data_IF_599002950946
#
_entry.id   IF_599002950946
#
_cell.length_a   1.000
_cell.length_b   1.000
_cell.length_c   1.000
_cell.angle_alpha   90.00
_cell.angle_beta   90.00
_cell.angle_gamma   90.00
#
_symmetry.space_group_name_H-M   'P 1'
#
loop_
_entity.id
_entity.type
_entity.pdbx_description
1 polymer ?
#
# COMPACT_ATOMS: atom_id res chain seq x y z
N UNK A 1 7.56 14.41 -22.10
CA UNK A 1 7.34 12.92 -21.41
C UNK A 1 8.32 11.69 -21.49
N UNK A 2 8.67 11.71 -20.54
CA UNK A 2 9.98 10.23 -20.53
C UNK A 2 10.03 9.12 -21.00
N UNK A 3 10.43 8.58 -22.31
CA UNK A 3 10.81 7.49 -22.64
C UNK A 3 10.85 6.42 -21.95
N UNK A 4 11.78 6.47 -21.35
CA UNK A 4 12.62 5.79 -20.22
C UNK A 4 12.95 6.05 -18.83
N UNK A 5 12.80 5.08 -17.55
CA UNK A 5 12.49 5.32 -16.39
C UNK A 5 14.41 5.91 -16.36
N UNK A 6 15.33 5.65 -17.11
CA UNK A 6 16.92 6.73 -16.70
C UNK A 6 16.53 7.70 -16.99
N UNK A 7 16.08 7.99 -17.99
CA UNK A 7 15.55 9.49 -18.63
C UNK A 7 15.13 10.19 -17.35
N UNK A 8 14.17 9.80 -16.81
CA UNK A 8 13.18 10.39 -15.53
C UNK A 8 14.37 10.21 -14.50
N UNK A 9 14.67 9.40 -14.09
CA UNK A 9 16.09 9.27 -12.89
C UNK A 9 17.73 9.86 -13.03
N UNK A 10 17.74 10.34 -14.38
CA UNK A 10 18.59 11.76 -14.74
C UNK A 10 18.45 12.93 -14.74
N UNK A 11 17.01 13.35 -14.84
CA UNK A 11 16.43 14.71 -14.18
C UNK A 11 15.85 15.14 -13.49
N UNK A 12 16.09 13.96 -11.88
CA UNK A 12 15.64 14.39 -10.32
C UNK A 12 16.64 14.97 -10.40
N UNK A 13 16.90 15.95 -9.41
CA UNK A 13 17.84 16.11 -8.41
C UNK A 13 18.37 15.58 -7.54
N UNK A 14 19.10 15.54 -6.41
CA UNK A 14 19.86 14.72 -5.40
C UNK A 14 18.45 14.24 -4.46
N UNK A 15 18.17 16.01 -4.36
CA UNK A 15 16.79 16.16 -3.34
C UNK A 15 15.65 15.10 -3.48
N UNK A 16 14.97 15.74 -4.74
CA UNK A 16 14.02 14.77 -5.19
C UNK A 16 14.40 13.16 -5.45
N UNK A 17 15.13 12.89 -5.56
CA UNK A 17 15.74 10.76 -5.36
C UNK A 17 15.40 10.82 -3.88
N UNK A 18 16.30 11.75 -2.64
CA UNK A 18 15.85 11.38 -1.60
C UNK A 18 14.59 11.30 -1.20
N UNK A 19 13.91 12.50 -1.57
CA UNK A 19 12.80 12.54 -1.30
C UNK A 19 11.68 11.01 -1.90
N UNK A 20 11.54 11.12 -3.22
CA UNK A 20 11.17 9.59 -3.52
C UNK A 20 11.31 8.58 -3.22
N UNK A 21 12.48 8.32 -2.21
CA UNK A 21 13.14 7.20 -1.31
C UNK A 21 11.80 7.03 -0.17
N UNK A 22 11.24 8.67 0.29
CA UNK A 22 10.07 8.50 1.60
C UNK A 22 8.93 8.21 0.69
N UNK A 23 8.34 8.30 -0.18
CA UNK A 23 7.32 8.43 -0.75
C UNK A 23 6.44 9.67 -1.53
N UNK A 24 7.68 11.14 -1.49
CA UNK A 24 7.64 12.61 -1.55
C UNK A 24 7.17 12.68 -3.25
N UNK A 25 5.91 13.44 -3.68
CA UNK A 25 5.90 13.93 -4.78
C UNK A 25 6.74 14.79 -5.50
N UNK A 26 7.32 14.86 -6.34
CA UNK A 26 8.03 15.46 -7.32
C UNK A 26 7.11 16.48 -8.44
N UNK A 27 6.43 17.51 -7.96
CA UNK A 27 5.25 17.71 -9.06
C UNK A 27 6.14 18.43 -10.32
N UNK A 28 7.36 19.01 -10.14
CA UNK A 28 7.91 19.55 -11.15
C UNK A 28 7.83 18.49 -12.30
N UNK A 29 7.99 17.10 -12.34
CA UNK A 29 7.90 15.94 -13.32
C UNK A 29 6.62 15.46 -13.34
N UNK A 30 5.61 16.07 -12.65
CA UNK A 30 4.19 15.27 -12.81
C UNK A 30 4.25 13.85 -12.14
N UNK A 31 5.34 13.52 -11.08
CA UNK A 31 4.99 12.23 -9.78
C UNK A 31 4.54 12.66 -8.86
N UNK A 32 3.42 12.08 -8.78
CA UNK A 32 2.83 11.83 -7.60
C UNK A 32 3.12 11.54 -6.28
N UNK A 33 2.87 12.09 -4.97
CA UNK A 33 3.33 11.35 -3.62
C UNK A 33 2.66 9.87 -3.56
N UNK A 34 3.36 8.92 -3.13
CA UNK A 34 3.11 7.33 -2.78
C UNK A 34 2.58 7.43 -1.50
N UNK A 35 1.10 6.69 -1.64
CA UNK A 35 0.53 6.62 -0.89
C UNK A 35 0.33 4.95 -0.71
N UNK A 36 0.75 4.74 0.65
CA UNK A 36 0.54 3.24 1.05
C UNK A 36 -0.50 3.32 1.94
N UNK A 37 -1.16 2.15 1.58
CA UNK A 37 -1.93 1.64 2.57
C UNK A 37 -1.89 0.22 3.21
N UNK A 38 -2.34 0.10 4.06
CA UNK A 38 -2.28 -0.86 5.14
C UNK A 38 -3.70 -1.85 5.32
N UNK A 39 -3.88 -2.92 6.19
CA UNK A 39 -4.74 -3.38 6.51
C UNK A 39 -5.72 -2.34 7.36
N UNK A 40 -5.03 -1.63 8.23
CA UNK A 40 -5.68 -1.13 8.95
C UNK A 40 -5.78 0.74 8.60
N UNK A 41 -5.51 1.30 7.73
CA UNK A 41 -5.03 2.41 7.34
C UNK A 41 -6.59 2.88 6.77
N UNK A 42 -7.46 1.78 6.17
CA UNK A 42 -8.78 1.92 6.07
C UNK A 42 -9.49 2.69 7.25
N UNK A 43 -9.55 2.30 7.93
CA UNK A 43 -10.32 2.25 9.06
C UNK A 43 -10.40 4.27 9.32
N UNK A 44 -9.08 4.86 9.20
CA UNK A 44 -8.60 6.09 9.35
C UNK A 44 -9.18 7.01 7.99
N UNK A 45 -9.77 6.40 6.96
CA UNK A 45 -10.48 6.67 5.63
C UNK A 45 -11.26 6.80 5.41
N UNK A 46 -12.26 6.57 6.72
CA UNK A 46 -13.75 5.81 7.02
C UNK A 46 -14.15 4.96 5.82
N UNK A 47 -13.37 3.63 5.19
CA UNK A 47 -13.46 2.70 4.48
C UNK A 47 -13.93 1.78 5.16
N UNK A 48 -14.28 0.64 4.73
CA UNK A 48 -14.41 -0.78 5.85
C UNK A 48 -13.52 -1.32 6.62
N UNK A 49 -13.97 -2.06 7.31
CA UNK A 49 -12.61 -2.92 8.40
C UNK A 49 -13.15 -4.05 8.24
N UNK A 50 -11.90 -4.78 7.31
CA UNK A 50 -11.19 -6.02 7.14
C UNK A 50 -11.29 -6.94 8.61
N UNK A 51 -11.42 -8.19 8.16
CA UNK A 51 -10.85 -9.10 9.59
C UNK A 51 -9.56 -9.36 9.25
N UNK A 52 -8.74 -9.71 10.40
CA UNK A 52 -7.46 -9.54 10.31
C UNK A 52 -6.73 -11.00 9.22
N UNK A 53 -5.74 -10.81 8.97
CA UNK A 53 -5.08 -11.52 8.21
C UNK A 53 -4.97 -13.28 9.06
N UNK A 54 -5.01 -13.27 10.45
CA UNK A 54 -5.12 -14.52 10.86
C UNK A 54 -6.48 -14.83 11.26
N UNK A 55 -6.99 -14.12 11.51
CA UNK A 55 -8.92 -14.51 10.99
C UNK A 55 -9.23 -14.87 9.91
N UNK A 56 -8.75 -14.81 8.73
CA UNK A 56 -8.78 -14.48 7.61
C UNK A 56 -8.31 -16.04 7.33
N UNK A 57 -6.82 -16.44 7.49
CA UNK A 57 -6.48 -17.39 7.51
C UNK A 57 -7.03 -19.02 8.20
N UNK A 58 -7.90 -18.48 9.84
CA UNK A 58 -8.31 -19.37 10.24
C UNK A 58 -9.69 -19.54 9.80
N UNK A 59 -10.07 -19.24 8.69
CA UNK A 59 -11.38 -20.06 8.06
C UNK A 59 -11.22 -21.28 7.32
N UNK A 60 -9.54 -21.01 6.87
CA UNK A 60 -9.21 -22.26 6.05
C UNK A 60 -9.94 -22.60 4.28
N UNK A 61 -10.70 -20.91 4.20
CA UNK A 61 -11.60 -20.79 2.57
C UNK A 61 -10.33 -19.90 2.27
N UNK A 62 -9.64 -20.40 0.93
CA UNK A 62 -9.02 -19.61 0.08
C UNK A 62 -10.23 -18.91 -0.80
N UNK A 63 -11.43 -18.88 -0.97
CA UNK A 63 -12.03 -18.38 -2.04
C UNK A 63 -12.53 -17.10 -1.06
N UNK A 64 -12.86 -17.30 0.02
CA UNK A 64 -13.15 -16.12 1.08
C UNK A 64 -11.98 -15.06 1.18
N UNK A 65 -10.58 -15.66 1.36
CA UNK A 65 -9.90 -14.96 1.22
C UNK A 65 -9.36 -14.13 -0.05
N UNK A 66 -9.55 -14.71 -1.01
CA UNK A 66 -9.45 -14.36 -2.54
C UNK A 66 -10.77 -12.89 -2.43
N UNK A 67 -11.93 -13.18 -2.19
CA UNK A 67 -13.00 -12.27 -2.54
C UNK A 67 -12.18 -10.84 -1.21
N UNK A 68 -11.59 -11.35 -0.20
CA UNK A 68 -11.71 -10.37 0.44
C UNK A 68 -10.34 -9.23 0.19
N UNK A 69 -8.96 -10.23 -0.52
CA UNK A 69 -7.92 -9.69 -1.44
C UNK A 69 -8.56 -8.57 -2.25
N UNK A 70 -9.75 -9.05 -2.83
CA UNK A 70 -10.18 -8.14 -4.26
C UNK A 70 -11.11 -6.84 -3.46
N UNK A 71 -11.85 -7.17 -2.16
CA UNK A 71 -12.75 -5.68 -1.91
C UNK A 71 -11.75 -5.13 -1.45
N UNK A 72 -10.70 -5.44 -0.43
CA UNK A 72 -9.15 -4.53 -0.41
C UNK A 72 -8.67 -3.81 -1.08
N UNK A 73 -8.98 -4.52 -2.45
CA UNK A 73 -7.89 -3.65 -3.38
C UNK A 73 -8.61 -2.65 -4.08
N UNK A 74 -10.14 -2.88 -4.27
CA UNK A 74 -10.88 -1.53 -4.67
C UNK A 74 -11.26 -0.78 -3.29
N UNK A 75 -10.64 -0.80 -1.92
CA UNK A 75 -11.31 0.16 -1.41
C UNK A 75 -9.58 0.92 -1.46
N UNK A 76 -8.92 0.30 -1.58
CA UNK A 76 -7.47 1.25 -1.40
C UNK A 76 -7.40 2.01 -2.70
N UNK A 77 -7.85 1.67 -3.57
CA UNK A 77 -7.78 2.53 -5.24
C UNK A 77 -8.72 3.67 -5.14
N UNK A 78 -9.75 3.37 -4.56
CA UNK A 78 -10.95 4.14 -4.00
C UNK A 78 -10.38 5.14 -3.13
N UNK A 79 -9.63 5.00 -2.12
CA UNK A 79 -8.77 5.92 -1.71
C UNK A 79 -7.63 6.44 -2.12
N UNK A 80 -7.25 6.25 -3.46
CA UNK A 80 -6.16 6.67 -3.92
C UNK A 80 -4.67 6.34 -3.35
N UNK A 81 -4.82 5.20 -3.06
CA UNK A 81 -3.59 4.02 -2.92
C UNK A 81 -2.71 3.86 -4.21
N UNK A 82 -1.44 3.86 -4.24
CA UNK A 82 -0.69 3.30 -5.25
C UNK A 82 -0.10 2.25 -4.72
N UNK A 83 0.28 1.98 -3.38
CA UNK A 83 0.61 0.51 -2.97
C UNK A 83 -0.22 -0.17 -1.56
N UNK A 84 -0.40 -1.33 -1.41
CA UNK A 84 -1.06 -1.77 -0.57
C UNK A 84 0.17 -2.67 0.07
N UNK A 85 0.35 -2.49 1.60
CA UNK A 85 0.59 -3.50 2.00
C UNK A 85 0.23 -4.25 2.73
N UNK A 86 -0.18 -5.10 2.34
CA UNK A 86 -1.42 -6.81 2.63
C UNK A 86 -0.94 -7.96 2.08
N UNK A 87 -0.69 -9.08 2.33
CA UNK A 87 -1.11 -9.44 4.13
C UNK A 87 0.14 -9.46 4.72
N UNK A 88 0.07 -9.32 6.14
CA UNK A 88 0.82 -10.16 6.91
C UNK A 88 1.45 -11.67 7.14
N UNK A 89 2.48 -12.00 6.10
CA UNK A 89 2.25 -13.41 5.72
C UNK A 89 3.42 -14.28 6.80
N UNK A 90 3.10 -13.67 8.36
CA UNK A 90 4.24 -13.93 9.06
C UNK A 90 3.39 -14.37 10.58
N UNK A 91 4.22 -14.92 11.52
CA UNK A 91 3.50 -15.03 12.81
C UNK A 91 2.86 -14.29 13.31
N UNK A 92 1.67 -14.29 14.07
CA UNK A 92 1.26 -13.22 14.59
C UNK A 92 2.05 -12.91 15.61
N UNK A 93 2.06 -11.35 15.27
CA UNK A 93 2.96 -10.49 16.25
C UNK A 93 1.58 -10.19 17.33
N UNK A 94 2.02 -10.07 18.36
CA UNK A 94 0.98 -9.23 19.32
C UNK A 94 2.05 -8.40 20.49
N UNK A 95 1.12 -6.97 20.67
CA UNK A 95 2.21 -6.12 21.80
C UNK A 95 2.47 -6.80 22.95
N UNK A 96 1.27 -7.94 23.19
CA UNK A 96 1.50 -9.04 24.71
C UNK A 96 2.51 -10.06 24.63
N UNK A 97 2.94 -10.12 23.27
CA UNK A 97 3.82 -11.76 23.09
C UNK A 97 5.33 -10.82 22.21
N UNK A 98 5.69 -9.42 22.57
CA UNK A 98 7.30 -8.88 22.07
C UNK A 98 7.93 -9.51 22.94
#
# INVERSE_FOLDING_TARGET
MYATVQELVDALTLEEKAGLCTGAAVPRLGLPALRVSGLHSQESAGGVCFPSACAAAASFDPEAARRMGAALGREARSGGAQLLDVPDVNLKLSLIHI
#
